data_IF_937503004863
#
_entry.id   IF_937503004863
#
_cell.length_a   1.000
_cell.length_b   1.000
_cell.length_c   1.000
_cell.angle_alpha   90.00
_cell.angle_beta   90.00
_cell.angle_gamma   90.00
#
_symmetry.space_group_name_H-M   'P 1'
#
loop_
_entity.id
_entity.type
_entity.pdbx_description
1 polymer ?
#
# COMPACT_ATOMS: atom_id res chain seq x y z
N UNK A 1 -23.24 28.74 13.35
CA UNK A 1 -23.51 28.49 11.80
C UNK A 1 -22.17 27.28 11.80
N UNK A 2 -23.29 25.89 11.71
CA UNK A 2 -22.39 24.70 11.09
C UNK A 2 -21.94 24.69 9.80
N UNK A 3 -20.54 24.86 9.87
CA UNK A 3 -19.74 24.78 8.53
C UNK A 3 -20.25 23.35 7.98
N UNK A 4 -20.56 23.55 6.88
CA UNK A 4 -21.10 22.56 5.98
C UNK A 4 -19.54 21.37 5.44
N UNK A 5 -19.35 20.08 5.99
CA UNK A 5 -18.17 19.51 5.73
C UNK A 5 -18.64 19.06 4.29
N UNK A 6 -17.47 19.54 3.27
CA UNK A 6 -17.41 19.29 2.05
C UNK A 6 -16.93 18.03 1.83
N UNK A 7 -17.54 16.95 1.37
CA UNK A 7 -16.84 15.37 0.31
C UNK A 7 -16.40 15.55 -0.75
N UNK A 8 -14.98 15.03 -0.88
CA UNK A 8 -14.34 15.49 -2.15
C UNK A 8 -14.66 13.94 -2.10
N UNK A 9 -15.27 13.18 -3.17
CA UNK A 9 -15.76 12.26 -3.97
C UNK A 9 -14.21 11.40 -4.81
N UNK A 10 -13.58 12.23 -5.67
CA UNK A 10 -12.69 11.58 -6.57
C UNK A 10 -11.52 11.26 -5.32
N UNK A 11 -11.61 11.87 -4.51
CA UNK A 11 -9.99 11.81 -3.36
C UNK A 11 -10.70 10.79 -2.42
N UNK A 12 -11.50 10.82 -2.10
CA UNK A 12 -12.22 9.97 -1.05
C UNK A 12 -12.02 10.35 0.45
N UNK A 13 -11.86 11.55 0.31
CA UNK A 13 -11.83 12.12 1.79
C UNK A 13 -12.80 13.66 2.07
N UNK A 14 -12.61 13.95 3.59
CA UNK A 14 -13.70 14.98 3.88
C UNK A 14 -12.44 16.05 3.57
N UNK A 15 -13.20 17.22 3.96
CA UNK A 15 -12.61 18.62 4.35
C UNK A 15 -12.38 18.47 5.58
N UNK A 16 -13.08 18.47 6.66
CA UNK A 16 -12.88 18.38 7.93
C UNK A 16 -11.80 17.02 8.49
N UNK A 17 -11.89 16.05 7.75
CA UNK A 17 -10.74 14.78 7.81
C UNK A 17 -9.39 15.31 7.72
N UNK A 18 -9.45 15.56 6.70
CA UNK A 18 -7.63 15.94 6.10
C UNK A 18 -7.48 17.81 6.70
N UNK A 19 -8.16 18.73 7.13
CA UNK A 19 -7.73 19.78 8.24
C UNK A 19 -7.61 19.00 9.59
N UNK A 20 -8.17 17.91 9.81
CA UNK A 20 -7.66 17.27 11.22
C UNK A 20 -6.36 17.18 11.27
N UNK A 21 -5.85 16.18 10.14
CA UNK A 21 -4.04 15.41 9.54
C UNK A 21 -3.44 16.65 9.99
N UNK A 22 -3.47 17.65 9.37
CA UNK A 22 -2.95 18.61 9.02
C UNK A 22 -2.75 19.35 10.04
N UNK A 23 -3.49 19.72 10.60
CA UNK A 23 -3.21 20.85 12.12
C UNK A 23 -3.00 19.95 13.32
N UNK A 24 -3.80 19.01 13.48
CA UNK A 24 -3.35 18.01 14.47
C UNK A 24 -1.70 18.22 14.95
N UNK A 25 -0.81 18.61 16.11
CA UNK A 25 -0.09 18.46 16.42
C UNK A 25 0.54 17.89 17.59
N UNK A 26 -1.08 17.35 18.03
CA UNK A 26 -0.71 16.72 19.48
C UNK A 26 -1.20 15.20 19.14
N UNK A 27 -1.37 14.47 18.38
CA UNK A 27 -2.06 13.49 18.30
C UNK A 27 -1.30 12.33 18.93
N UNK A 28 -2.39 11.17 19.25
CA UNK A 28 -1.57 10.17 19.46
C UNK A 28 -0.49 9.14 19.01
N UNK A 29 -0.87 9.68 17.57
CA UNK A 29 -0.14 9.05 16.61
C UNK A 29 1.15 9.94 16.69
N UNK A 30 1.89 10.69 17.15
CA UNK A 30 2.97 11.54 16.91
C UNK A 30 4.56 10.89 16.83
N UNK A 31 4.13 9.84 17.33
CA UNK A 31 5.71 8.57 17.35
C UNK A 31 5.66 8.36 15.30
N UNK A 32 4.30 8.39 14.82
CA UNK A 32 4.59 8.04 13.62
C UNK A 32 5.37 8.86 12.81
N UNK A 33 5.34 10.03 13.18
CA UNK A 33 5.93 11.43 12.21
C UNK A 33 7.77 11.62 12.20
N UNK A 34 8.65 10.78 12.91
CA UNK A 34 10.04 10.65 12.74
C UNK A 34 9.86 9.84 11.50
N UNK A 35 10.86 10.30 10.89
CA UNK A 35 11.61 9.79 9.43
C UNK A 35 11.55 8.29 9.86
N UNK A 36 12.64 7.81 10.84
CA UNK A 36 12.59 6.48 11.23
C UNK A 36 11.77 5.53 10.82
N UNK A 37 10.44 5.85 11.98
CA UNK A 37 8.89 4.79 11.91
C UNK A 37 8.87 5.40 11.07
N UNK A 38 8.69 6.15 10.10
CA UNK A 38 7.76 6.33 8.64
C UNK A 38 8.30 4.98 7.73
N UNK A 39 9.82 5.07 7.74
CA UNK A 39 10.45 3.95 6.58
C UNK A 39 10.76 3.01 7.16
N UNK A 40 10.11 2.46 8.59
CA UNK A 40 9.42 1.18 8.94
C UNK A 40 8.59 0.64 8.90
N UNK A 41 7.34 1.62 8.64
CA UNK A 41 5.99 1.54 8.18
C UNK A 41 6.49 0.84 6.53
N UNK A 42 7.20 1.80 5.77
CA UNK A 42 7.47 1.52 4.33
C UNK A 42 7.95 0.13 3.83
N UNK A 43 8.43 -0.23 4.58
CA UNK A 43 9.44 -1.57 4.75
C UNK A 43 8.07 -2.19 5.45
N UNK A 44 7.37 -2.16 6.02
CA UNK A 44 6.34 -3.50 6.59
C UNK A 44 5.30 -3.27 5.35
N UNK A 45 4.94 -2.44 5.20
CA UNK A 45 4.13 -2.58 3.48
C UNK A 45 4.71 -3.19 2.54
N UNK A 46 5.70 -3.09 2.32
CA UNK A 46 6.75 -3.44 1.45
C UNK A 46 6.56 -4.61 1.44
N UNK A 47 6.72 -5.60 2.59
CA UNK A 47 6.88 -6.93 3.36
C UNK A 47 5.47 -7.56 3.17
N UNK A 48 4.19 -6.44 2.93
CA UNK A 48 3.04 -7.05 3.06
C UNK A 48 2.29 -7.36 1.53
N UNK A 49 2.99 -6.50 0.93
CA UNK A 49 2.77 -6.66 -0.65
C UNK A 49 3.22 -8.19 -1.14
N UNK A 50 4.46 -8.16 -0.87
CA UNK A 50 5.27 -9.37 -0.94
C UNK A 50 4.67 -10.68 -0.52
N UNK A 51 4.26 -10.32 0.87
CA UNK A 51 3.28 -11.76 0.92
C UNK A 51 2.68 -11.49 0.60
N UNK A 52 1.73 -10.75 0.32
CA UNK A 52 0.16 -11.47 -0.66
C UNK A 52 0.99 -11.32 -1.84
N UNK A 53 1.41 -11.20 -3.17
CA UNK A 53 1.78 -11.82 -3.95
C UNK A 53 2.76 -13.13 -3.90
N UNK A 54 2.71 -13.32 -2.27
CA UNK A 54 3.14 -15.01 -2.40
C UNK A 54 2.61 -15.83 -2.21
N UNK A 55 0.59 -15.68 -2.10
CA UNK A 55 -0.11 -15.98 -1.83
C UNK A 55 -0.33 -16.92 -3.41
N UNK A 56 0.08 -16.37 -4.20
CA UNK A 56 0.05 -17.21 -5.31
C UNK A 56 0.78 -18.47 -5.77
N UNK A 57 1.31 -18.23 -4.90
CA UNK A 57 2.61 -19.51 -4.59
C UNK A 57 1.85 -20.73 -3.34
N UNK A 58 0.27 -20.69 -3.23
CA UNK A 58 -0.47 -21.08 -2.00
C UNK A 58 -0.59 -22.90 -2.31
N UNK A 59 -0.89 -23.07 -3.18
CA UNK A 59 -1.30 -24.67 -3.42
C UNK A 59 -0.04 -25.28 -3.92
N UNK A 60 1.18 -24.92 -4.32
CA UNK A 60 2.34 -25.19 -4.29
C UNK A 60 3.03 -25.73 -2.60
N UNK A 61 2.53 -24.58 -2.14
CA UNK A 61 3.01 -24.45 -0.50
C UNK A 61 2.17 -25.53 0.15
N UNK A 62 0.62 -25.88 -0.18
CA UNK A 62 -0.44 -27.13 0.72
C UNK A 62 0.89 -27.95 0.33
N UNK A 63 0.64 -28.30 -0.99
CA UNK A 63 1.19 -29.64 -1.50
C UNK A 63 2.59 -29.90 -0.57
N UNK A 64 3.43 -28.88 -0.54
CA UNK A 64 4.76 -29.84 0.17
C UNK A 64 4.88 -29.96 1.24
N UNK A 65 3.72 -29.52 2.37
CA UNK A 65 3.42 -29.29 3.47
C UNK A 65 2.54 -30.39 3.91
N UNK A 66 1.74 -31.41 2.86
CA UNK A 66 1.46 -32.25 2.91
C UNK A 66 -0.20 -32.22 4.15
N UNK A 67 -0.41 -30.78 3.62
CA UNK A 67 -1.73 -30.43 4.33
C UNK A 67 -2.88 -31.29 4.26
N UNK A 68 -4.02 -31.23 4.79
CA UNK A 68 -5.56 -32.07 4.45
C UNK A 68 -5.93 -30.71 4.56
N UNK A 69 -7.02 -31.33 3.33
CA UNK A 69 -7.99 -30.22 2.79
C UNK A 69 -8.37 -29.23 3.44
N UNK A 70 -9.10 -29.85 4.56
CA UNK A 70 -9.88 -29.35 5.79
C UNK A 70 -8.98 -28.04 6.25
N UNK A 71 -7.54 -28.58 6.52
CA UNK A 71 -6.65 -28.18 7.48
C UNK A 71 -5.97 -26.86 6.63
N UNK A 72 -5.88 -27.18 5.28
CA UNK A 72 -5.52 -26.20 4.37
C UNK A 72 -6.27 -25.01 4.06
N UNK A 73 -7.70 -25.12 4.20
CA UNK A 73 -8.58 -24.36 3.85
C UNK A 73 -8.65 -23.26 5.23
N UNK A 74 -8.75 -23.86 6.42
CA UNK A 74 -8.53 -22.73 7.53
C UNK A 74 -7.22 -22.03 7.70
N UNK A 75 -6.03 -22.39 7.35
CA UNK A 75 -4.48 -22.00 7.15
C UNK A 75 -4.61 -20.97 6.61
N UNK A 76 -5.32 -21.21 5.07
CA UNK A 76 -5.30 -19.95 3.82
C UNK A 76 -6.33 -18.88 4.34
N UNK A 77 -7.40 -19.08 4.62
CA UNK A 77 -8.45 -18.17 5.08
C UNK A 77 -8.05 -17.65 6.17
N UNK A 78 -7.30 -17.89 7.32
CA UNK A 78 -6.78 -16.93 8.25
C UNK A 78 -5.54 -16.04 8.21
N UNK A 79 -4.91 -17.02 7.07
CA UNK A 79 -3.58 -15.91 7.02
C UNK A 79 -3.55 -14.91 6.34
N UNK A 80 -4.87 -15.40 5.06
CA UNK A 80 -5.17 -14.03 4.32
C UNK A 80 -6.01 -12.99 5.09
N UNK A 81 -6.65 -13.40 5.80
CA UNK A 81 -7.71 -12.08 6.98
C UNK A 81 -6.48 -11.46 7.75
N UNK A 82 -5.33 -12.27 7.93
CA UNK A 82 -4.34 -11.60 8.80
C UNK A 82 -3.42 -10.57 8.00
N UNK A 83 -2.87 -11.05 6.43
CA UNK A 83 -2.63 -10.34 6.20
C UNK A 83 -3.16 -9.13 5.55
N UNK A 84 -4.81 -9.23 4.96
CA UNK A 84 -5.69 -8.18 4.47
C UNK A 84 -5.47 -6.65 5.45
N UNK A 85 -5.77 -7.45 6.99
CA UNK A 85 -5.95 -6.60 8.28
C UNK A 85 -4.38 -6.19 8.49
N UNK A 86 -3.40 -6.62 8.30
CA UNK A 86 -2.14 -5.75 8.17
C UNK A 86 -2.09 -5.03 6.85
N UNK A 87 -2.40 -5.08 5.58
CA UNK A 87 -1.91 -4.14 5.07
C UNK A 87 -2.91 -3.30 4.91
N UNK A 88 -4.05 -2.74 5.21
CA UNK A 88 -4.83 -2.02 5.43
C UNK A 88 -4.15 -1.49 6.94
N UNK A 89 -4.36 -1.76 7.27
CA UNK A 89 -3.63 -1.28 8.94
C UNK A 89 -2.46 -0.45 8.67
N UNK A 90 -1.45 -0.77 8.10
CA UNK A 90 -0.16 -0.74 7.48
C UNK A 90 -0.39 0.64 6.68
N UNK A 91 -1.09 0.62 5.65
CA UNK A 91 -1.63 2.18 4.68
C UNK A 91 -2.24 3.09 5.55
N UNK A 92 -3.16 2.72 6.49
CA UNK A 92 -3.97 3.63 7.49
C UNK A 92 -2.96 4.14 8.52
N UNK A 93 -1.98 3.54 8.91
CA UNK A 93 -0.70 4.24 9.45
C UNK A 93 -0.17 5.14 8.52
N UNK A 94 0.05 4.92 7.71
CA UNK A 94 1.19 5.22 6.65
C UNK A 94 0.29 6.75 6.02
N UNK A 95 -0.52 6.94 5.96
CA UNK A 95 -1.93 7.77 5.86
C UNK A 95 -1.78 9.27 6.89
N UNK A 96 -2.14 8.05 8.11
CA UNK A 96 -1.91 9.20 8.78
C UNK A 96 -0.48 9.93 8.99
N UNK A 97 0.79 8.66 8.92
CA UNK A 97 2.10 9.18 9.23
C UNK A 97 2.38 10.68 8.42
N UNK A 98 2.06 10.40 7.23
CA UNK A 98 2.12 11.66 5.44
C UNK A 98 1.04 12.68 5.99
N UNK A 99 0.19 13.08 7.04
CA UNK A 99 -0.64 13.84 7.22
C UNK A 99 -1.91 13.39 6.03
N UNK A 100 -2.25 13.02 5.43
CA UNK A 100 -2.62 12.67 4.08
C UNK A 100 -2.77 13.29 3.05
N UNK A 101 -1.60 13.93 2.75
CA UNK A 101 -1.12 15.16 2.37
C UNK A 101 -1.21 14.39 0.52
N UNK A 102 -0.47 13.28 0.60
CA UNK A 102 -0.45 12.42 -1.20
C UNK A 102 -2.19 12.29 -1.27
N UNK A 103 -3.11 12.34 -0.59
CA UNK A 103 -4.63 12.24 -0.68
C UNK A 103 -5.68 13.42 -0.57
N UNK A 104 -4.63 14.58 -0.01
CA UNK A 104 -5.45 15.42 0.34
C UNK A 104 -5.61 16.93 -1.27
N UNK A 105 -7.15 17.27 -1.27
CA UNK A 105 -7.08 18.19 -2.51
C UNK A 105 -6.43 19.73 -2.33
N UNK A 106 -6.25 20.16 -3.52
CA UNK A 106 -5.42 21.21 -3.23
C UNK A 106 -5.72 22.45 -3.18
N UNK A 107 -7.16 22.79 -2.64
CA UNK A 107 -7.74 23.79 -1.97
C UNK A 107 -7.66 23.83 -0.82
N UNK A 108 -7.11 22.56 -0.20
CA UNK A 108 -6.65 22.28 1.45
C UNK A 108 -4.85 22.16 1.74
N UNK A 109 -4.63 22.71 0.52
CA UNK A 109 -2.59 22.50 0.65
C UNK A 109 -2.36 23.83 0.22
N UNK A 110 -1.18 23.93 1.30
CA UNK A 110 -0.13 25.35 0.63
C UNK A 110 0.68 24.96 -0.99
N UNK A 111 0.81 25.75 -1.50
CA UNK A 111 1.72 25.51 -2.42
C UNK A 111 3.06 24.61 -2.07
N UNK A 112 3.92 24.80 -0.97
CA UNK A 112 4.59 23.99 -0.73
C UNK A 112 4.19 22.41 -0.82
N UNK A 113 3.21 22.25 -0.11
CA UNK A 113 2.69 21.00 -0.09
C UNK A 113 2.19 20.05 -1.59
N UNK A 114 1.67 20.98 -2.35
CA UNK A 114 1.15 20.76 -3.43
C UNK A 114 2.21 20.04 -4.05
N UNK A 115 3.61 21.33 -4.12
CA UNK A 115 5.01 20.83 -4.80
C UNK A 115 5.69 19.53 -4.25
N UNK A 116 5.72 19.49 -2.90
CA UNK A 116 6.13 17.72 -2.11
C UNK A 116 4.92 17.16 -2.92
N UNK A 117 3.48 16.62 -2.65
CA UNK A 117 2.57 15.64 -3.10
C UNK A 117 3.55 15.83 -4.25
N UNK A 118 3.43 16.26 -5.71
CA UNK A 118 3.22 16.44 -7.38
C UNK A 118 5.00 15.74 -7.31
N UNK A 119 6.26 16.07 -6.71
CA UNK A 119 7.27 15.68 -7.02
C UNK A 119 6.97 14.19 -6.51
N UNK A 120 6.51 13.85 -4.90
CA UNK A 120 6.32 12.44 -4.75
C UNK A 120 5.74 11.15 -6.02
N UNK A 121 4.31 12.04 -6.30
CA UNK A 121 3.84 11.03 -7.52
C UNK A 121 4.83 11.09 -8.15
N UNK A 122 5.59 12.08 -9.09
CA UNK A 122 6.53 11.60 -10.17
C UNK A 122 7.17 10.20 -9.76
N UNK A 123 7.88 10.54 -8.46
CA UNK A 123 8.98 9.54 -8.60
C UNK A 123 8.15 8.03 -7.77
N UNK A 124 6.64 7.67 -7.32
CA UNK A 124 6.01 6.91 -6.81
C UNK A 124 5.85 6.11 -8.07
N UNK A 125 5.08 6.92 -9.52
CA UNK A 125 4.63 6.76 -10.90
C UNK A 125 5.70 5.61 -12.12
N UNK A 126 7.11 6.79 -11.11
CA UNK A 126 8.31 6.13 -12.37
C UNK A 126 8.36 4.69 -11.22
N UNK A 127 8.66 4.72 -9.97
CA UNK A 127 9.03 3.22 -9.42
C UNK A 127 7.86 2.34 -9.76
N UNK A 128 6.56 2.61 -10.07
CA UNK A 128 5.50 1.86 -10.47
C UNK A 128 5.99 1.34 -11.81
N UNK A 129 6.00 2.32 -12.62
CA UNK A 129 6.50 2.22 -14.32
C UNK A 129 7.84 0.81 -14.58
N UNK A 130 8.64 0.96 -13.98
CA UNK A 130 9.57 -0.14 -13.42
C UNK A 130 9.14 -1.25 -12.85
N UNK A 131 8.16 -1.38 -12.04
CA UNK A 131 7.51 -2.74 -11.21
C UNK A 131 6.69 -3.12 -12.90
N UNK A 132 6.10 -2.54 -13.15
CA UNK A 132 5.21 -3.11 -14.40
C UNK A 132 5.68 -3.81 -14.87
N UNK A 133 7.22 -2.85 -15.58
CA UNK A 133 8.02 -3.29 -16.57
C UNK A 133 8.32 -5.00 -16.20
N UNK A 134 8.56 -4.84 -15.32
CA UNK A 134 9.48 -6.45 -14.46
C UNK A 134 8.31 -7.32 -14.63
N UNK A 135 7.30 -6.94 -14.45
CA UNK A 135 6.10 -7.88 -14.41
C UNK A 135 5.80 -8.23 -16.01
N UNK A 136 5.57 -7.42 -16.41
CA UNK A 136 5.59 -7.64 -17.94
C UNK A 136 6.81 -8.72 -19.04
N UNK A 137 7.87 -8.15 -18.19
CA UNK A 137 9.27 -8.79 -18.84
C UNK A 137 8.54 -10.44 -17.91
N UNK A 138 8.27 -10.82 -16.52
CA UNK A 138 7.84 -11.90 -15.96
C UNK A 138 6.32 -12.60 -17.18
N UNK A 139 6.13 -11.83 -17.33
CA UNK A 139 4.46 -12.45 -17.93
C UNK A 139 5.16 -12.96 -19.57
N UNK A 140 6.07 -12.36 -19.88
CA UNK A 140 6.60 -13.40 -21.30
C UNK A 140 7.57 -14.51 -20.83
N UNK A 141 8.43 -14.20 -20.07
CA UNK A 141 9.63 -15.23 -19.88
C UNK A 141 8.95 -16.33 -18.77
N UNK A 142 8.12 -15.78 -17.70
CA UNK A 142 7.45 -16.73 -16.84
C UNK A 142 7.27 -17.80 -16.92
N UNK A 143 6.08 -18.08 -18.39
CA UNK A 143 5.92 -19.49 -19.02
C UNK A 143 6.85 -20.23 -19.31
N UNK A 144 8.17 -19.95 -19.64
CA UNK A 144 8.61 -20.86 -20.30
C UNK A 144 9.79 -21.27 -19.13
N UNK A 145 9.68 -20.24 -17.44
CA UNK A 145 10.83 -20.43 -16.16
C UNK A 145 9.77 -21.43 -15.35
N UNK A 146 8.23 -21.81 -16.05
CA UNK A 146 7.62 -22.58 -15.03
C UNK A 146 7.17 -21.78 -13.72
N UNK A 147 7.24 -20.58 -13.84
CA UNK A 147 6.59 -20.01 -12.81
C UNK A 147 5.24 -19.57 -11.95
N UNK A 148 4.69 -19.58 -13.47
CA UNK A 148 3.11 -19.81 -13.49
C UNK A 148 2.29 -20.45 -13.90
N UNK A 149 1.60 -21.68 -14.00
CA UNK A 149 1.05 -22.81 -13.95
C UNK A 149 -0.36 -22.75 -13.54
N UNK A 150 -1.46 -23.41 -14.71
CA UNK A 150 -2.25 -23.50 -13.95
C UNK A 150 -2.98 -24.18 -13.49
N UNK A 151 -2.44 -25.06 -12.58
CA UNK A 151 -2.44 -25.92 -11.23
C UNK A 151 -1.17 -25.76 -10.26
N UNK A 152 -1.09 -24.65 -10.05
CA UNK A 152 -0.84 -23.70 -8.56
C UNK A 152 -0.53 -22.38 -8.28
N UNK A 153 0.03 -21.80 -9.81
CA UNK A 153 0.24 -20.71 -9.59
C UNK A 153 -0.43 -19.81 -10.52
N UNK A 154 -1.35 -19.14 -10.53
CA UNK A 154 -1.90 -18.12 -11.30
C UNK A 154 -2.04 -16.73 -11.33
N UNK A 155 -1.01 -16.27 -10.71
CA UNK A 155 -0.36 -15.14 -10.56
C UNK A 155 -1.17 -14.09 -10.15
N UNK A 156 -2.82 -14.25 -9.78
CA UNK A 156 -3.74 -13.59 -9.45
C UNK A 156 -3.55 -12.90 -8.00
N UNK A 157 -2.83 -12.66 -6.79
CA UNK A 157 -2.26 -12.54 -6.05
C UNK A 157 -1.11 -11.11 -6.38
N UNK A 158 -0.35 -11.45 -6.92
CA UNK A 158 0.94 -10.88 -7.54
C UNK A 158 0.22 -9.45 -8.58
N UNK A 159 -1.40 -9.65 -9.16
CA UNK A 159 -1.92 -8.32 -9.73
C UNK A 159 -2.60 -8.15 -8.51
N UNK A 160 -3.65 -8.39 -7.26
CA UNK A 160 -3.75 -7.88 -6.42
C UNK A 160 -2.84 -7.06 -5.61
N UNK A 161 -1.57 -7.52 -5.09
CA UNK A 161 -0.80 -6.73 -4.71
C UNK A 161 0.12 -5.45 -5.31
N UNK A 162 -0.15 -5.44 -6.91
CA UNK A 162 0.49 -4.79 -7.82
C UNK A 162 -0.78 -3.58 -7.73
N UNK A 163 -2.29 -3.62 -7.38
CA UNK A 163 -2.75 -2.61 -7.52
C UNK A 163 -2.66 -2.28 -6.41
N UNK A 164 -2.93 -2.62 -5.15
CA UNK A 164 -2.47 -2.37 -3.56
C UNK A 164 -1.12 -1.37 -3.42
N UNK A 165 0.21 -1.94 -4.20
CA UNK A 165 1.06 -0.85 -4.61
C UNK A 165 0.97 0.15 -5.33
N UNK A 166 -0.27 0.50 -5.63
CA UNK A 166 -0.46 1.35 -6.91
C UNK A 166 -0.98 2.44 -6.00
N UNK A 167 -1.88 2.14 -5.07
CA UNK A 167 -2.66 2.68 -4.04
C UNK A 167 -1.62 3.39 -2.83
N UNK A 168 -0.78 2.76 -2.67
CA UNK A 168 0.30 2.93 -1.16
C UNK A 168 1.38 3.77 -2.41
N UNK A 169 2.19 3.60 -3.15
CA UNK A 169 3.29 4.13 -3.48
C UNK A 169 3.37 5.44 -3.21
N UNK A 170 2.56 6.21 -3.71
CA UNK A 170 2.73 7.53 -3.55
C UNK A 170 2.64 8.33 -1.63
N UNK A 171 2.18 7.65 -0.85
CA UNK A 171 2.23 7.93 0.02
C UNK A 171 3.75 7.46 0.82
N UNK A 172 3.91 6.15 0.37
CA UNK A 172 4.86 5.30 0.69
C UNK A 172 6.79 5.75 0.50
N UNK A 173 6.66 6.89 -0.69
CA UNK A 173 7.77 7.31 -1.67
C UNK A 173 7.58 8.51 -0.61
N UNK A 174 6.60 9.55 -0.59
CA UNK A 174 6.65 10.69 0.41
C UNK A 174 7.18 10.35 2.10
N UNK A 175 6.56 9.27 2.38
CA UNK A 175 7.12 8.64 3.87
C UNK A 175 8.29 8.43 3.88
N UNK A 176 8.74 7.84 2.99
CA UNK A 176 10.16 7.48 2.73
C UNK A 176 11.11 9.26 2.45
N UNK A 177 11.23 9.39 1.65
CA UNK A 177 12.07 10.48 1.00
C UNK A 177 12.24 12.11 1.99
N UNK A 178 10.68 12.28 2.77
CA UNK A 178 10.12 13.85 3.51
C UNK A 178 11.15 13.45 4.37
N UNK A 179 11.81 14.86 4.75
CA UNK A 179 13.00 14.80 6.57
C UNK A 179 11.40 15.72 7.94
N UNK A 180 10.54 16.27 7.16
CA UNK A 180 10.18 17.06 7.97
C UNK A 180 8.71 17.52 6.88
N UNK A 181 7.46 16.89 7.37
CA UNK A 181 5.82 17.27 6.85
C UNK A 181 5.28 17.56 7.96
#
# INVERSE_FOLDING_TARGET
MFKKNKIYWFEGVTEKGVKALLNDENSKYRWLRPQRNRRVLVILMAIGLVLTSLGSYWPTLKTNLNLSPDVGVIVYSVSAIFVILAIVGCYSFLRIAVRSIADAPDELLDERQIAVRNTSYRYAYFILSYVLMGLMVLMFFGPELQMFQPEGNDGSYVVIATLFASAALPSMVMAWRERDI
#
